data_IF_759635886067
#
_entry.id   IF_759635886067
#
_cell.length_a   1.000
_cell.length_b   1.000
_cell.length_c   1.000
_cell.angle_alpha   90.00
_cell.angle_beta   90.00
_cell.angle_gamma   90.00
#
_symmetry.space_group_name_H-M   'P 1'
#
loop_
_entity.id
_entity.type
_entity.pdbx_description
1 polymer ?
#
# COMPACT_ATOMS: atom_id res chain seq x y z
N UNK A 1 7.43 6.34 -21.69
CA UNK A 1 6.24 4.80 -21.70
C UNK A 1 5.94 3.99 -20.91
N UNK A 2 7.17 2.80 -20.95
CA UNK A 2 7.67 1.83 -19.45
C UNK A 2 7.32 2.67 -18.02
N UNK A 3 8.31 3.39 -17.67
CA UNK A 3 8.42 4.22 -16.67
C UNK A 3 6.92 4.29 -16.15
N UNK A 4 6.05 5.23 -16.85
CA UNK A 4 5.00 6.24 -16.56
C UNK A 4 4.57 5.20 -16.17
N UNK A 5 3.88 3.79 -17.10
CA UNK A 5 3.34 2.60 -16.63
C UNK A 5 3.41 2.01 -15.66
N UNK A 6 4.46 1.69 -15.07
CA UNK A 6 4.84 0.72 -13.36
C UNK A 6 4.59 1.58 -12.78
N UNK A 7 5.17 2.81 -12.81
CA UNK A 7 4.19 4.05 -11.88
C UNK A 7 3.10 3.94 -11.44
N UNK A 8 1.95 4.30 -12.50
CA UNK A 8 0.54 4.02 -12.37
C UNK A 8 0.13 2.61 -11.41
N UNK A 9 0.68 1.44 -11.74
CA UNK A 9 0.20 0.49 -11.53
C UNK A 9 0.68 0.34 -10.12
N UNK A 10 2.05 0.43 -9.70
CA UNK A 10 2.35 1.20 -8.13
C UNK A 10 1.10 1.89 -7.16
N UNK A 11 1.09 2.73 -7.80
CA UNK A 11 0.00 3.77 -7.39
C UNK A 11 -1.47 2.94 -7.50
N UNK A 12 -1.71 2.19 -8.37
CA UNK A 12 -3.05 1.42 -8.10
C UNK A 12 -2.92 0.16 -7.09
N UNK A 13 -1.52 -0.20 -6.83
CA UNK A 13 -1.40 -1.31 -5.77
C UNK A 13 -1.86 -0.60 -4.56
N UNK A 14 -1.08 0.33 -4.38
CA UNK A 14 -1.14 0.91 -2.68
C UNK A 14 -2.99 1.53 -2.77
N UNK A 15 -3.42 1.99 -3.85
CA UNK A 15 -4.63 2.37 -3.26
C UNK A 15 -5.35 0.88 -3.17
N UNK A 16 -5.49 -0.15 -3.93
CA UNK A 16 -5.73 -1.14 -3.41
C UNK A 16 -5.44 -1.84 -1.94
N UNK A 17 -4.22 -2.19 -1.82
CA UNK A 17 -4.05 -2.35 -0.31
C UNK A 17 -4.16 -0.99 1.13
N UNK A 18 -4.08 0.07 0.46
CA UNK A 18 -4.91 0.63 1.45
C UNK A 18 -6.33 0.67 1.94
N UNK A 19 -7.44 0.14 0.92
CA UNK A 19 -8.30 0.12 1.02
C UNK A 19 -8.42 -1.53 1.56
N UNK A 20 -7.81 -2.22 1.57
CA UNK A 20 -7.82 -4.00 2.53
C UNK A 20 -7.53 -3.25 4.14
N UNK A 21 -6.26 -2.46 4.26
CA UNK A 21 -5.87 -2.12 5.16
C UNK A 21 -7.03 -1.57 6.35
N UNK A 22 -7.57 -0.77 5.63
CA UNK A 22 -9.13 0.20 6.67
C UNK A 22 -10.14 -0.92 6.77
N UNK A 23 -10.55 -1.93 5.64
CA UNK A 23 -11.44 -3.10 6.00
C UNK A 23 -10.75 -3.79 6.79
N UNK A 24 -9.37 -4.59 6.93
CA UNK A 24 -8.88 -4.98 7.96
C UNK A 24 -9.37 -4.34 9.66
N UNK A 25 -8.57 -2.98 9.33
CA UNK A 25 -8.99 -1.74 10.61
C UNK A 25 -10.05 -2.05 11.33
N UNK A 26 -11.13 -2.07 10.23
CA UNK A 26 -12.89 -1.95 11.08
C UNK A 26 -13.56 -3.10 11.11
N UNK A 27 -12.60 -4.29 10.91
CA UNK A 27 -13.03 -5.47 11.92
C UNK A 27 -12.37 -6.02 12.77
N UNK A 28 -10.85 -5.47 13.20
CA UNK A 28 -9.89 -6.41 13.63
C UNK A 28 -9.16 -5.02 14.64
N UNK A 29 -9.71 -4.05 14.11
CA UNK A 29 -9.19 -2.84 15.35
C UNK A 29 -7.46 -2.54 14.68
N UNK A 30 -6.84 -1.11 14.83
CA UNK A 30 -5.93 -0.37 14.12
C UNK A 30 -4.30 -1.52 14.50
N UNK A 31 -4.50 -1.73 15.74
CA UNK A 31 -3.60 -2.80 16.41
C UNK A 31 -3.08 -3.93 16.71
N UNK A 32 -4.41 -4.34 15.21
CA UNK A 32 -4.35 -5.76 15.36
C UNK A 32 -3.33 -6.69 14.31
N UNK A 33 -2.46 -7.34 14.71
CA UNK A 33 -1.21 -8.14 14.09
C UNK A 33 -1.60 -8.27 12.00
N UNK A 34 -2.58 -8.49 12.37
CA UNK A 34 -3.38 -8.29 10.89
C UNK A 34 -3.10 -7.36 9.74
N UNK A 35 -3.31 -5.82 10.49
CA UNK A 35 -3.82 -4.58 10.11
C UNK A 35 -2.29 -4.32 10.50
N UNK A 36 -1.56 -4.36 11.07
CA UNK A 36 -0.13 -3.64 11.26
C UNK A 36 0.62 -4.53 9.83
N UNK A 37 0.73 -5.43 10.17
CA UNK A 37 1.01 -6.41 8.82
C UNK A 37 0.62 -5.54 7.42
N UNK A 38 -0.70 -5.42 7.36
CA UNK A 38 -1.37 -5.09 5.86
C UNK A 38 -0.63 -3.10 6.14
N UNK A 39 -0.20 -2.72 6.70
CA UNK A 39 0.34 -1.07 6.85
C UNK A 39 1.65 -1.45 6.36
N UNK A 40 2.47 -2.04 7.06
CA UNK A 40 3.82 -2.67 6.73
C UNK A 40 3.73 -2.80 4.99
N UNK A 41 3.07 -3.31 4.44
CA UNK A 41 3.46 -3.83 3.17
C UNK A 41 2.65 -2.90 2.51
N UNK A 42 1.88 -1.99 2.80
CA UNK A 42 1.14 -0.61 2.22
C UNK A 42 2.62 0.50 2.51
N UNK A 43 3.71 0.29 3.58
CA UNK A 43 4.74 1.60 3.30
C UNK A 43 5.35 0.96 2.82
N UNK A 44 5.77 -0.49 2.46
CA UNK A 44 6.79 -0.74 1.49
C UNK A 44 6.38 -0.56 -0.05
N UNK A 45 4.85 -0.58 -0.31
CA UNK A 45 4.56 -0.03 -1.46
C UNK A 45 4.90 1.38 -1.79
N UNK A 46 4.61 2.44 -0.93
CA UNK A 46 4.62 3.70 -0.85
C UNK A 46 6.30 3.95 -0.55
N UNK A 47 7.10 3.26 -0.36
CA UNK A 47 8.22 4.13 -0.34
C UNK A 47 8.90 3.62 -2.07
N UNK A 48 8.84 2.02 -2.06
CA UNK A 48 9.07 1.71 -3.49
C UNK A 48 8.69 3.09 -4.82
N UNK A 49 7.46 3.73 -4.40
CA UNK A 49 7.43 4.56 -5.55
C UNK A 49 7.95 5.86 -5.22
N UNK A 50 8.13 6.05 -3.92
CA UNK A 50 8.85 7.55 -3.56
C UNK A 50 10.52 7.13 -3.93
N UNK A 51 11.29 6.40 -4.26
CA UNK A 51 12.16 5.73 -4.98
C UNK A 51 12.01 5.92 -6.19
N UNK A 52 11.03 5.50 -7.24
CA UNK A 52 11.02 5.82 -8.13
C UNK A 52 10.60 6.79 -9.33
N UNK A 53 10.24 7.84 -8.41
CA UNK A 53 9.67 9.53 -8.15
C UNK A 53 10.39 10.34 -7.88
N UNK A 54 11.48 9.91 -7.17
CA UNK A 54 12.87 11.01 -7.05
C UNK A 54 13.77 10.67 -7.69
#
# INVERSE_FOLDING_TARGET
>A
MKRLLNEKALLFQIGIKRKVMYRKAKTFGYTHPLVVACSQELDELINRYQEKVS
#
